data_IF_147523596377
#
_entry.id   IF_147523596377
#
_cell.length_a   1.000
_cell.length_b   1.000
_cell.length_c   1.000
_cell.angle_alpha   90.00
_cell.angle_beta   90.00
_cell.angle_gamma   90.00
#
_symmetry.space_group_name_H-M   'P 1'
#
loop_
_entity.id
_entity.type
_entity.pdbx_description
1 polymer ?
#
# COMPACT_ATOMS: atom_id res chain seq x y z
N UNK A 1 12.53 -6.51 24.21
CA UNK A 1 13.21 -5.30 23.72
C UNK A 1 11.89 -4.65 24.07
N UNK A 2 12.08 -2.93 24.57
CA UNK A 2 10.04 -2.47 24.28
C UNK A 2 10.30 -1.98 22.29
N UNK A 3 9.21 -2.08 21.78
CA UNK A 3 8.43 -1.68 21.05
C UNK A 3 9.15 -0.04 20.17
N UNK A 4 9.62 0.12 19.33
CA UNK A 4 9.78 1.07 18.86
C UNK A 4 9.00 1.39 18.02
N UNK A 5 8.33 2.80 18.12
CA UNK A 5 6.91 2.96 17.32
C UNK A 5 8.20 3.29 15.71
N UNK A 6 6.97 2.93 14.46
CA UNK A 6 7.70 3.06 13.23
C UNK A 6 7.58 4.40 13.42
N UNK A 7 8.36 4.98 11.60
CA UNK A 7 7.90 6.72 11.30
C UNK A 7 6.67 6.33 10.76
N UNK A 8 5.88 7.66 10.22
CA UNK A 8 4.53 7.59 9.13
C UNK A 8 4.89 6.98 8.31
N UNK A 9 4.27 6.07 7.87
CA UNK A 9 4.55 5.59 6.55
C UNK A 9 2.84 5.28 6.20
N UNK A 10 1.70 5.68 5.38
CA UNK A 10 0.60 5.58 4.78
C UNK A 10 0.43 5.59 3.68
N UNK A 11 -0.84 5.21 3.23
CA UNK A 11 -1.32 5.90 1.49
C UNK A 11 -1.49 7.27 2.11
N UNK A 12 -1.68 7.97 0.41
CA UNK A 12 -2.04 9.17 0.66
C UNK A 12 -3.18 9.89 0.90
N UNK A 13 -4.36 8.14 1.04
CA UNK A 13 -5.42 8.12 0.81
C UNK A 13 -6.03 8.44 2.21
N UNK A 14 -4.99 8.29 3.73
CA UNK A 14 -4.75 8.20 4.51
C UNK A 14 -4.41 8.79 5.52
N UNK A 15 -4.25 10.55 4.77
CA UNK A 15 -3.63 11.23 5.50
C UNK A 15 -4.65 12.01 6.75
N UNK A 16 -5.59 11.66 7.36
CA UNK A 16 -6.53 12.58 8.00
C UNK A 16 -6.55 11.25 8.91
N UNK A 17 -6.53 10.30 8.79
CA UNK A 17 -6.39 9.09 9.66
C UNK A 17 -5.89 9.26 11.19
N UNK A 18 -5.80 8.28 12.49
CA UNK A 18 -4.71 8.30 12.97
C UNK A 18 -3.94 6.76 13.24
N UNK A 19 -2.65 6.95 13.12
CA UNK A 19 -1.81 6.08 13.01
C UNK A 19 -1.56 5.18 14.17
N UNK A 20 -2.03 3.95 14.56
CA UNK A 20 -1.72 3.36 15.58
C UNK A 20 -0.82 2.17 14.90
N UNK A 21 0.09 2.41 15.74
CA UNK A 21 1.02 0.91 15.18
C UNK A 21 0.57 -0.25 16.36
N UNK A 22 0.69 -1.22 15.32
CA UNK A 22 0.45 -2.63 15.53
C UNK A 22 1.68 -3.64 15.62
N UNK A 23 2.32 -3.11 14.56
CA UNK A 23 3.70 -3.92 14.17
C UNK A 23 4.77 -2.49 13.70
N UNK A 24 6.15 -3.05 13.70
CA UNK A 24 7.16 -2.02 13.11
C UNK A 24 8.10 -3.21 12.00
N UNK A 25 8.37 -2.56 10.45
CA UNK A 25 8.53 -3.54 10.07
C UNK A 25 7.76 -4.25 8.90
N UNK A 26 7.75 -4.98 8.15
CA UNK A 26 6.89 -5.67 7.23
C UNK A 26 7.13 -7.40 7.58
N UNK A 27 6.07 -8.35 7.39
CA UNK A 27 6.06 -9.78 7.31
C UNK A 27 7.07 -10.30 6.08
N UNK A 28 7.04 -9.60 4.97
CA UNK A 28 7.69 -9.83 3.76
C UNK A 28 8.84 -8.63 3.93
N UNK A 29 9.85 -8.90 4.77
CA UNK A 29 10.71 -7.75 4.51
C UNK A 29 12.00 -8.33 4.06
N UNK A 30 11.70 -8.81 2.47
CA UNK A 30 13.23 -9.65 2.12
C UNK A 30 13.02 -8.97 0.46
N UNK A 31 12.06 -8.01 0.39
CA UNK A 31 11.83 -7.30 -0.95
C UNK A 31 12.71 -6.52 -1.42
N UNK A 32 13.64 -6.33 -2.65
CA UNK A 32 14.73 -6.02 -2.84
C UNK A 32 14.58 -4.85 -3.23
N UNK A 33 13.85 -4.03 -3.52
CA UNK A 33 13.47 -2.61 -3.97
C UNK A 33 12.74 -1.48 -2.47
N UNK A 34 12.90 -2.73 -1.34
CA UNK A 34 11.82 -2.04 -0.38
C UNK A 34 12.76 -1.21 0.70
N UNK A 35 12.34 -0.13 1.30
CA UNK A 35 13.51 0.29 2.66
C UNK A 35 12.73 -0.79 3.60
N UNK A 36 12.15 -1.26 3.85
CA UNK A 36 11.61 -2.54 4.96
C UNK A 36 12.49 -3.73 4.43
N UNK A 37 13.12 -3.83 3.86
CA UNK A 37 14.22 -5.06 3.58
C UNK A 37 15.67 -4.71 4.82
N UNK A 38 15.46 -3.59 5.70
CA UNK A 38 16.16 -3.48 6.48
C UNK A 38 16.08 -3.50 7.71
N UNK A 39 14.45 -3.60 7.95
CA UNK A 39 13.68 -3.20 9.22
C UNK A 39 13.33 -5.14 9.66
N UNK A 40 13.74 -5.26 10.75
CA UNK A 40 13.29 -6.78 11.39
C UNK A 40 11.68 -6.54 11.99
N UNK A 41 10.78 -7.53 12.11
CA UNK A 41 9.30 -7.25 12.07
C UNK A 41 9.60 -7.27 13.52
N UNK A 42 8.49 -6.03 14.13
CA UNK A 42 8.46 -6.40 15.54
C UNK A 42 6.94 -6.53 15.59
N UNK A 43 6.55 -6.91 17.09
CA UNK A 43 4.90 -7.38 17.25
C UNK A 43 4.81 -6.45 18.58
N UNK A 44 3.89 -5.54 18.41
CA UNK A 44 4.02 -4.84 19.49
C UNK A 44 3.00 -5.54 20.59
N UNK A 45 2.95 -4.85 22.14
CA UNK A 45 2.54 -5.53 23.43
C UNK A 45 0.74 -5.04 22.90
N UNK A 46 0.06 -5.89 23.29
CA UNK A 46 -1.46 -5.43 23.23
C UNK A 46 -1.74 -4.74 24.25
N UNK A 47 -1.19 -4.81 26.01
CA UNK A 47 -1.24 -3.96 26.54
C UNK A 47 -0.90 -2.16 26.11
N UNK A 48 0.17 -2.07 25.81
CA UNK A 48 0.83 -1.09 24.63
C UNK A 48 -0.32 -0.61 24.13
N UNK A 49 -0.60 -1.13 22.98
CA UNK A 49 -1.74 -0.81 22.34
C UNK A 49 -2.97 -0.21 22.68
N UNK A 50 -3.27 -0.54 23.94
CA UNK A 50 -4.66 -0.38 25.15
C UNK A 50 -3.98 1.04 25.67
N UNK A 51 -3.31 1.07 26.22
CA UNK A 51 -2.55 2.29 26.62
C UNK A 51 -2.29 3.63 25.98
N UNK A 52 -2.35 3.39 24.56
CA UNK A 52 -2.02 4.19 23.61
C UNK A 52 -3.96 4.89 23.30
N UNK A 53 -4.33 3.71 23.17
CA UNK A 53 -6.34 4.10 22.61
C UNK A 53 -6.79 4.54 23.94
N UNK A 54 -6.02 4.19 25.44
CA UNK A 54 -6.93 5.39 26.72
C UNK A 54 -6.15 6.17 26.60
N UNK A 55 -5.01 6.68 25.85
CA UNK A 55 -4.69 8.37 25.86
C UNK A 55 -5.29 8.94 25.03
N UNK A 56 -5.14 8.14 23.52
CA UNK A 56 -6.40 8.80 22.50
C UNK A 56 -7.71 9.57 23.18
N UNK A 57 -8.12 8.08 23.89
CA UNK A 57 -9.85 9.24 24.50
C UNK A 57 -9.48 9.85 25.72
N UNK A 58 -8.47 9.71 26.26
CA UNK A 58 -8.45 11.17 26.69
C UNK A 58 -7.95 12.23 26.41
N UNK A 59 -7.24 12.16 25.42
CA UNK A 59 -7.11 13.83 24.80
C UNK A 59 -8.31 14.13 24.18
N UNK A 60 -8.79 13.36 23.70
CA UNK A 60 -10.15 13.71 22.85
C UNK A 60 -10.68 14.05 23.36
N UNK A 61 -11.49 13.80 25.17
CA UNK A 61 -12.13 13.79 25.67
C UNK A 61 -12.32 15.25 26.79
N UNK A 62 -10.88 15.29 27.15
CA UNK A 62 -10.69 16.11 27.88
C UNK A 62 -9.20 17.03 27.70
N UNK A 63 -8.72 17.05 26.79
CA UNK A 63 -7.20 17.43 25.84
C UNK A 63 -6.34 16.99 27.03
N UNK A 64 -6.47 16.36 27.69
CA UNK A 64 -5.13 16.18 29.26
C UNK A 64 -4.26 14.65 28.16
N UNK A 65 -2.84 15.29 28.54
CA UNK A 65 -1.96 13.81 28.11
C UNK A 65 -1.90 12.54 29.06
N UNK A 66 -1.94 11.50 28.31
CA UNK A 66 -1.36 10.59 29.40
C UNK A 66 -0.06 10.36 29.71
N UNK A 67 1.10 9.88 30.65
CA UNK A 67 2.15 9.99 31.27
C UNK A 67 2.36 8.56 29.94
N UNK A 68 3.71 8.63 29.67
CA UNK A 68 4.72 7.61 29.06
C UNK A 68 3.87 7.41 27.48
N UNK A 69 3.17 8.47 26.88
CA UNK A 69 2.99 8.45 25.60
C UNK A 69 3.44 9.49 24.97
N UNK A 70 4.57 9.16 23.40
CA UNK A 70 5.53 10.16 22.66
C UNK A 70 4.75 11.20 22.45
N UNK A 71 5.17 12.21 22.35
CA UNK A 71 4.86 13.38 21.69
C UNK A 71 3.97 13.20 20.55
N UNK A 72 4.68 12.31 19.30
CA UNK A 72 3.74 12.23 17.97
C UNK A 72 2.48 11.87 18.42
N UNK A 73 1.75 10.99 19.22
CA UNK A 73 0.61 10.76 19.71
C UNK A 73 -0.36 12.01 19.53
N UNK A 74 -0.05 13.08 20.43
CA UNK A 74 -0.63 13.97 20.74
C UNK A 74 -0.67 15.22 19.30
N UNK A 75 0.75 15.13 18.26
CA UNK A 75 0.79 15.89 17.26
C UNK A 75 0.08 15.22 15.76
N UNK A 76 -0.58 13.44 16.04
CA UNK A 76 -1.23 13.07 15.13
C UNK A 76 -2.95 13.71 15.57
N UNK A 77 -3.33 13.06 17.13
CA UNK A 77 -4.91 13.54 17.47
C UNK A 77 -5.04 15.06 17.48
N UNK A 78 -4.13 15.98 17.47
CA UNK A 78 -4.67 17.48 16.98
C UNK A 78 -4.95 17.71 15.90
N UNK A 79 -4.92 16.78 14.68
CA UNK A 79 -5.76 16.93 13.23
C UNK A 79 -6.38 15.62 12.79
N UNK A 80 -6.52 14.76 13.59
CA UNK A 80 -7.45 13.59 13.56
C UNK A 80 -8.91 13.93 13.75
N UNK A 81 -9.38 14.31 12.60
CA UNK A 81 -11.02 13.84 13.17
C UNK A 81 -11.85 12.90 13.80
N UNK A 82 -11.58 11.80 14.10
CA UNK A 82 -11.86 10.96 15.09
C UNK A 82 -12.73 9.85 14.00
N UNK A 83 -12.96 9.42 12.74
CA UNK A 83 -13.37 9.04 11.91
C UNK A 83 -12.25 7.71 11.20
N UNK A 84 -11.21 8.04 11.35
CA UNK A 84 -10.20 6.53 10.79
C UNK A 84 -9.36 6.13 10.99
N UNK A 85 -8.63 5.26 11.22
CA UNK A 85 -7.59 4.59 12.08
C UNK A 85 -7.03 3.89 10.55
N UNK A 86 -5.48 4.01 10.63
CA UNK A 86 -4.92 3.10 10.09
C UNK A 86 -3.70 2.68 10.87
N UNK A 87 -3.59 1.48 10.71
CA UNK A 87 -2.98 0.13 11.88
C UNK A 87 -1.54 -0.34 10.85
N UNK A 88 -0.47 0.95 11.85
CA UNK A 88 0.70 0.20 10.86
C UNK A 88 1.54 -0.53 11.47
N UNK A 89 2.22 -1.15 10.99
CA UNK A 89 3.24 -0.64 10.07
C UNK A 89 3.33 -0.99 8.65
N UNK A 90 4.40 -2.01 7.86
CA UNK A 90 3.97 -2.33 6.92
C UNK A 90 3.59 -3.56 6.12
N UNK A 91 2.86 -4.20 7.88
CA UNK A 91 1.89 -5.36 7.47
C UNK A 91 1.31 -5.30 8.59
N UNK A 92 0.27 -5.26 9.35
CA UNK A 92 -0.35 -4.74 10.25
C UNK A 92 -1.30 -6.41 10.81
N UNK A 93 -1.44 -6.81 9.09
CA UNK A 93 -2.73 -8.29 9.32
C UNK A 93 -1.77 -9.24 9.80
N UNK A 94 -0.19 -9.11 9.98
CA UNK A 94 0.66 -10.44 10.17
C UNK A 94 0.28 -10.63 11.99
N UNK A 95 -0.82 -9.45 12.68
CA UNK A 95 -0.71 -9.22 14.14
C UNK A 95 -1.43 -10.64 14.76
N UNK A 96 -1.44 -11.20 15.63
CA UNK A 96 -2.27 -12.24 16.15
C UNK A 96 -3.43 -12.38 16.12
N UNK A 97 -4.19 -13.25 15.47
CA UNK A 97 -5.76 -13.03 15.15
C UNK A 97 -6.51 -12.36 16.31
N UNK A 98 -6.51 -13.51 17.56
CA UNK A 98 -6.90 -13.02 18.90
C UNK A 98 -7.04 -11.53 19.33
N UNK A 99 -5.00 -11.16 19.36
CA UNK A 99 -5.12 -9.74 19.93
C UNK A 99 -5.38 -8.84 18.55
N UNK A 100 -5.30 -8.84 17.55
CA UNK A 100 -6.09 -8.07 17.04
C UNK A 100 -7.48 -7.67 16.87
N UNK A 101 -8.16 -8.73 17.15
CA UNK A 101 -9.64 -8.49 17.40
C UNK A 101 -10.01 -8.07 18.45
N UNK A 102 -9.15 -8.00 19.54
CA UNK A 102 -9.10 -7.54 20.82
C UNK A 102 -8.89 -5.99 20.74
N UNK A 103 -7.85 -5.54 19.90
CA UNK A 103 -7.26 -4.51 19.91
C UNK A 103 -8.52 -3.44 18.73
N UNK A 104 -9.32 -4.47 17.79
CA UNK A 104 -10.04 -3.59 17.11
C UNK A 104 -11.34 -3.06 17.92
N UNK A 105 -12.01 -4.46 19.34
CA UNK A 105 -13.03 -4.47 20.05
C UNK A 105 -12.88 -3.43 20.58
N UNK A 106 -11.54 -3.37 21.44
CA UNK A 106 -11.19 -1.77 22.35
C UNK A 106 -11.27 -0.78 21.65
N UNK A 107 -10.55 -0.70 20.60
CA UNK A 107 -10.53 0.78 19.95
C UNK A 107 -11.96 1.39 19.24
N UNK A 108 -13.00 -0.06 19.12
CA UNK A 108 -14.32 0.40 18.59
C UNK A 108 -15.22 0.79 20.02
N UNK A 109 -14.95 0.42 21.21
CA UNK A 109 -15.88 0.75 22.47
C UNK A 109 -15.16 2.15 22.85
N UNK A 110 -13.84 2.54 23.03
CA UNK A 110 -13.69 3.95 22.97
C UNK A 110 -13.74 5.07 22.15
N UNK A 111 -14.43 4.61 20.77
CA UNK A 111 -14.32 5.62 19.82
C UNK A 111 -16.04 5.18 18.74
N UNK A 112 -16.79 4.85 19.40
CA UNK A 112 -18.21 4.36 18.82
C UNK A 112 -18.28 5.41 17.56
N UNK A 113 -18.25 6.26 17.51
CA UNK A 113 -17.86 7.42 16.12
C UNK A 113 -17.07 6.73 14.84
N UNK A 114 -15.89 6.09 15.19
CA UNK A 114 -14.98 5.29 14.38
C UNK A 114 -15.71 5.07 12.94
N UNK A 115 -15.87 5.25 11.64
CA UNK A 115 -16.54 5.36 10.73
C UNK A 115 -15.54 3.68 9.99
N UNK A 116 -14.28 4.09 10.00
CA UNK A 116 -13.52 2.98 8.72
C UNK A 116 -11.83 2.53 9.90
N UNK A 117 -11.60 1.38 9.60
CA UNK A 117 -10.20 1.04 9.81
C UNK A 117 -9.78 0.99 8.60
N UNK A 118 -8.44 1.17 8.64
CA UNK A 118 -7.49 0.53 7.64
C UNK A 118 -5.76 0.34 8.09
N UNK A 119 -5.49 -0.88 6.56
CA UNK A 119 -4.19 -1.34 6.84
C UNK A 119 -3.48 -1.74 5.81
N UNK A 120 -1.78 -1.97 5.98
CA UNK A 120 -1.26 -2.51 4.94
C UNK A 120 -1.44 -4.10 5.43
N UNK A 121 -1.29 -5.16 4.42
CA UNK A 121 -1.43 -6.30 4.16
C UNK A 121 -0.33 -7.44 3.55
N UNK A 122 -0.09 -8.00 3.40
CA UNK A 122 1.05 -8.70 2.30
C UNK A 122 -0.41 -10.43 1.85
N UNK A 123 -0.01 -10.65 0.61
CA UNK A 123 -0.84 -11.72 0.03
C UNK A 123 -1.09 -12.92 0.90
N UNK A 124 0.56 -12.89 1.82
CA UNK A 124 0.25 -14.07 2.62
C UNK A 124 -0.44 -14.21 3.64
N UNK A 125 -0.26 -12.83 4.52
CA UNK A 125 -0.93 -12.58 6.12
C UNK A 125 -2.36 -13.01 5.40
N UNK A 126 -2.80 -12.21 4.20
CA UNK A 126 -4.48 -12.41 3.65
C UNK A 126 -4.67 -13.98 3.63
N UNK A 127 -3.76 -14.74 3.10
CA UNK A 127 -3.95 -15.92 2.71
C UNK A 127 -3.88 -17.06 4.05
N UNK A 128 -3.21 -16.77 5.00
CA UNK A 128 -3.44 -17.32 6.26
C UNK A 128 -4.79 -16.97 7.24
N UNK A 129 -5.32 -16.22 6.73
CA UNK A 129 -6.60 -16.09 7.46
C UNK A 129 -7.45 -16.24 6.78
N UNK A 130 -9.01 -17.22 7.10
CA UNK A 130 -9.73 -17.36 6.32
C UNK A 130 -10.72 -16.58 5.85
N UNK A 131 -12.16 -16.70 5.23
CA UNK A 131 -12.72 -15.59 4.79
C UNK A 131 -13.63 -15.39 6.22
N UNK A 132 -14.32 -16.28 7.17
CA UNK A 132 -14.80 -16.02 8.40
C UNK A 132 -13.93 -15.17 9.09
N UNK A 133 -12.65 -15.07 9.47
CA UNK A 133 -11.70 -14.41 10.34
C UNK A 133 -12.15 -12.61 9.67
N UNK A 134 -11.54 -12.74 8.32
CA UNK A 134 -11.82 -11.52 7.44
C UNK A 134 -13.17 -10.52 7.57
N UNK A 135 -14.26 -11.71 7.70
CA UNK A 135 -15.85 -11.10 7.55
C UNK A 135 -15.41 -10.81 9.19
N UNK A 136 -14.59 -11.35 10.33
CA UNK A 136 -15.49 -10.96 11.15
C UNK A 136 -14.36 -9.73 11.56
N UNK A 137 -13.39 -9.28 11.10
CA UNK A 137 -12.24 -8.01 11.24
C UNK A 137 -13.08 -7.00 10.56
N UNK A 138 -14.34 -7.38 9.45
CA UNK A 138 -14.49 -6.55 8.29
C UNK A 138 -15.87 -5.76 9.27
N UNK A 139 -16.88 -6.55 10.14
CA UNK A 139 -17.58 -6.34 11.33
C UNK A 139 -17.13 -5.35 12.54
N UNK A 140 -15.52 -5.56 12.71
CA UNK A 140 -14.79 -4.57 13.62
C UNK A 140 -14.19 -3.43 12.89
N UNK A 141 -14.86 -2.91 11.79
CA UNK A 141 -14.82 -1.66 10.96
C UNK A 141 -13.54 -1.93 9.91
N UNK A 142 -12.72 -3.01 10.07
CA UNK A 142 -11.73 -3.20 9.23
C UNK A 142 -12.32 -2.89 7.76
N UNK A 143 -12.42 -2.15 7.03
CA UNK A 143 -12.83 -1.14 5.74
C UNK A 143 -12.45 -1.54 4.39
N UNK A 144 -10.74 -1.61 4.43
CA UNK A 144 -10.17 -1.89 3.42
C UNK A 144 -8.69 -2.32 4.09
N UNK A 145 -8.04 -2.98 3.01
CA UNK A 145 -6.77 -3.90 2.85
C UNK A 145 -5.78 -2.96 1.66
N UNK A 146 -4.51 -2.62 2.17
CA UNK A 146 -4.04 -2.19 1.33
C UNK A 146 -2.75 -2.89 0.71
N UNK A 147 -2.20 -3.76 -0.57
CA UNK A 147 -1.92 -4.66 -0.66
C UNK A 147 -1.00 -4.86 -2.05
N UNK A 148 0.24 -4.36 -1.65
CA UNK A 148 1.41 -4.27 -3.04
C UNK A 148 1.22 -5.50 -3.47
N UNK A 149 0.73 -5.60 -4.83
CA UNK A 149 1.07 -6.04 -5.83
C UNK A 149 2.33 -6.34 -6.55
N UNK A 150 2.95 -5.12 -6.66
CA UNK A 150 4.27 -4.29 -7.41
C UNK A 150 4.65 -4.81 -9.21
N UNK A 151 3.84 -6.44 -9.08
CA UNK A 151 4.27 -6.92 -10.44
C UNK A 151 3.37 -7.69 -10.79
N UNK A 152 2.70 -7.98 -11.73
CA UNK A 152 1.95 -9.62 -12.04
C UNK A 152 2.89 -10.39 -12.71
N UNK A 153 4.35 -10.22 -13.23
CA UNK A 153 5.03 -11.17 -14.00
C UNK A 153 6.12 -11.90 -12.84
N UNK A 154 5.80 -13.20 -13.04
CA UNK A 154 6.62 -13.99 -12.12
C UNK A 154 8.27 -14.18 -11.85
N UNK A 155 8.33 -13.58 -12.73
CA UNK A 155 9.87 -14.10 -13.02
C UNK A 155 10.29 -12.54 -12.21
N UNK A 156 9.85 -11.58 -12.39
CA UNK A 156 9.92 -10.33 -11.73
C UNK A 156 9.55 -10.19 -10.40
N UNK A 157 8.76 -10.82 -9.87
CA UNK A 157 7.99 -11.17 -8.27
C UNK A 157 8.80 -12.04 -7.69
N UNK A 158 9.80 -12.95 -8.18
CA UNK A 158 11.07 -13.77 -7.85
C UNK A 158 12.06 -12.79 -7.55
N UNK A 159 12.67 -12.00 -9.09
CA UNK A 159 13.41 -11.53 -8.66
C UNK A 159 13.70 -10.11 -7.43
N UNK A 160 12.20 -9.54 -7.09
CA UNK A 160 12.29 -8.69 -6.03
C UNK A 160 12.14 -9.57 -5.01
N UNK A 161 11.99 -10.80 -4.72
CA UNK A 161 11.70 -11.39 -3.64
C UNK A 161 10.26 -11.13 -2.70
N UNK A 162 9.43 -11.02 -3.45
CA UNK A 162 7.83 -10.95 -3.01
C UNK A 162 6.91 -12.21 -2.62
N UNK A 163 7.89 -12.92 -2.30
CA UNK A 163 7.52 -14.08 -1.64
C UNK A 163 5.83 -14.29 -2.19
N UNK A 164 5.30 -13.71 -3.31
CA UNK A 164 4.33 -14.89 -3.39
C UNK A 164 3.68 -14.54 -4.95
N UNK A 165 3.51 -15.63 -5.87
CA UNK A 165 3.47 -15.81 -7.14
C UNK A 165 1.75 -14.94 -7.42
N UNK A 166 1.81 -14.49 -8.87
CA UNK A 166 0.67 -14.25 -9.26
C UNK A 166 -0.65 -14.73 -8.84
N UNK A 167 -0.55 -16.13 -9.31
CA UNK A 167 -1.59 -17.07 -8.84
C UNK A 167 -2.26 -16.65 -7.05
N UNK A 168 -1.10 -16.85 -6.15
CA UNK A 168 -1.30 -16.38 -4.87
C UNK A 168 -2.00 -14.96 -4.28
N UNK A 169 -1.49 -13.71 -5.02
CA UNK A 169 -1.76 -12.75 -5.28
C UNK A 169 -3.08 -12.44 -5.64
N UNK A 170 -4.33 -13.26 -6.35
CA UNK A 170 -5.17 -13.07 -7.28
C UNK A 170 -6.01 -13.86 -6.01
N UNK A 171 -5.31 -15.07 -5.60
CA UNK A 171 -6.42 -15.66 -4.33
C UNK A 171 -6.88 -14.50 -3.63
N UNK A 172 -5.77 -14.29 -2.49
CA UNK A 172 -6.01 -13.65 -1.80
C UNK A 172 -6.86 -12.48 -1.72
N UNK A 173 -7.17 -11.64 -3.57
CA UNK A 173 -7.79 -10.59 -3.89
C UNK A 173 -8.82 -11.16 -3.74
N UNK A 174 -9.54 -12.72 -4.21
CA UNK A 174 -10.40 -13.03 -4.17
C UNK A 174 -11.51 -12.96 -2.61
N UNK A 175 -10.29 -13.54 -1.47
CA UNK A 175 -10.48 -13.81 -0.08
C UNK A 175 -10.48 -12.56 0.38
N UNK A 176 -10.15 -11.37 -0.15
CA UNK A 176 -10.66 -9.99 0.40
C UNK A 176 -11.71 -9.32 0.18
N UNK A 177 -12.22 -9.41 -0.78
CA UNK A 177 -13.45 -9.05 -1.93
C UNK A 177 -14.63 -10.47 -1.25
N UNK A 178 -14.29 -11.68 -0.65
CA UNK A 178 -15.32 -12.40 -0.37
C UNK A 178 -15.63 -11.37 1.08
N UNK A 179 -14.71 -11.37 1.62
CA UNK A 179 -14.94 -11.16 3.31
C UNK A 179 -15.77 -9.30 3.45
N UNK A 180 -15.85 -8.96 2.09
CA UNK A 180 -16.76 -7.40 1.83
C UNK A 180 -15.57 -6.47 2.55
N UNK A 181 -14.51 -6.93 2.82
CA UNK A 181 -13.34 -5.40 2.71
C UNK A 181 -13.05 -4.85 1.75
N UNK A 182 -12.82 -3.54 1.35
CA UNK A 182 -12.43 -3.31 -0.07
C UNK A 182 -11.17 -3.70 0.01
N UNK A 183 -10.51 -3.86 -1.34
CA UNK A 183 -9.11 -3.95 -1.48
C UNK A 183 -8.56 -2.97 -2.37
N UNK A 184 -7.53 -2.34 -2.16
CA UNK A 184 -6.67 -1.37 -2.64
C UNK A 184 -5.12 -1.73 -3.13
N UNK A 185 -4.89 -2.24 -4.34
CA UNK A 185 -3.78 -2.61 -4.56
C UNK A 185 -2.85 -1.99 -5.70
N UNK A 186 -1.36 -2.11 -5.35
CA UNK A 186 -0.17 -1.21 -5.86
C UNK A 186 0.67 -1.75 -7.09
N UNK A 187 0.92 -1.16 -8.33
CA UNK A 187 1.71 -2.20 -9.07
C UNK A 187 3.09 -1.18 -9.36
N UNK A 188 4.51 -1.20 -9.29
CA UNK A 188 5.42 -0.60 -9.64
C UNK A 188 5.97 -0.43 -10.84
N UNK A 189 5.72 0.31 -11.70
CA UNK A 189 6.43 0.54 -13.24
C UNK A 189 8.00 0.89 -12.93
N UNK A 190 8.30 0.29 -13.74
CA UNK A 190 9.96 -0.13 -13.92
C UNK A 190 10.27 -1.13 -13.58
N UNK A 191 10.00 -1.85 -12.65
CA UNK A 191 10.23 -3.15 -11.75
C UNK A 191 11.11 -4.61 -12.95
N UNK A 192 10.31 -4.32 -14.22
CA UNK A 192 10.68 -5.44 -14.87
C UNK A 192 12.41 -4.89 -15.64
N UNK A 193 12.78 -3.38 -15.08
CA UNK A 193 14.27 -2.86 -16.13
C UNK A 193 13.32 -2.67 -17.57
N UNK A 194 14.62 -2.29 -18.38
CA UNK A 194 14.55 -2.14 -19.99
C UNK A 194 13.76 -3.25 -20.28
N UNK A 195 15.05 -4.31 -20.31
CA UNK A 195 14.60 -5.75 -20.82
C UNK A 195 13.40 -6.43 -20.94
N UNK A 196 12.39 -6.04 -19.34
CA UNK A 196 11.44 -7.08 -19.16
C UNK A 196 10.15 -5.94 -18.80
N UNK A 197 10.16 -4.52 -19.54
CA UNK A 197 8.90 -3.67 -18.91
C UNK A 197 8.07 -3.77 -19.99
N UNK A 198 7.78 -3.78 -21.24
CA UNK A 198 6.56 -4.71 -22.03
C UNK A 198 6.06 -5.83 -21.15
N UNK A 199 6.65 -6.95 -21.11
CA UNK A 199 5.84 -8.03 -20.27
C UNK A 199 5.43 -8.27 -18.86
N UNK A 200 6.23 -7.11 -17.92
CA UNK A 200 5.76 -6.87 -17.08
C UNK A 200 4.41 -5.80 -16.71
N UNK A 201 4.59 -4.77 -17.41
CA UNK A 201 3.51 -4.05 -18.00
C UNK A 201 2.03 -4.52 -18.33
N UNK A 202 1.99 -6.39 -19.77
CA UNK A 202 1.02 -7.06 -20.10
C UNK A 202 0.93 -7.58 -18.64
N UNK A 203 1.60 -7.96 -17.47
CA UNK A 203 1.08 -9.24 -16.41
C UNK A 203 0.83 -8.48 -15.51
N UNK A 204 0.80 -6.99 -15.72
CA UNK A 204 0.01 -6.60 -14.49
C UNK A 204 -0.95 -5.94 -14.92
N UNK A 205 -1.29 -5.70 -15.85
CA UNK A 205 -2.56 -5.73 -16.73
C UNK A 205 -3.46 -6.95 -16.27
N UNK A 206 -3.08 -8.00 -16.67
CA UNK A 206 -3.68 -9.23 -16.18
C UNK A 206 -3.55 -9.62 -14.85
N UNK A 207 -2.63 -9.24 -14.38
CA UNK A 207 -3.28 -9.55 -12.84
C UNK A 207 -4.03 -8.36 -11.63
N UNK A 208 -4.13 -7.44 -12.56
CA UNK A 208 -5.69 -6.23 -11.74
C UNK A 208 -6.65 -6.85 -12.62
N UNK A 209 -6.65 -7.31 -13.47
CA UNK A 209 -8.24 -7.78 -14.49
C UNK A 209 -8.39 -9.03 -13.43
N UNK A 210 -7.69 -9.84 -12.93
CA UNK A 210 -8.16 -11.59 -12.14
C UNK A 210 -8.15 -10.90 -11.07
N UNK A 211 -7.72 -9.69 -10.50
CA UNK A 211 -8.62 -9.45 -9.21
C UNK A 211 -9.42 -8.29 -9.30
N UNK A 212 -9.61 -7.36 -9.93
CA UNK A 212 -10.82 -7.07 -9.86
C UNK A 212 -11.05 -5.83 -8.78
N UNK A 213 -9.99 -5.12 -8.08
CA UNK A 213 -10.07 -4.51 -7.03
C UNK A 213 -10.51 -3.13 -6.90
N UNK A 214 -11.24 -2.67 -5.45
CA UNK A 214 -12.11 -1.37 -5.69
C UNK A 214 -10.99 -0.21 -6.02
N UNK A 215 -9.49 -0.53 -5.30
CA UNK A 215 -8.90 0.91 -6.10
C UNK A 215 -7.84 -0.16 -6.62
N UNK A 216 -7.10 0.84 -7.58
CA UNK A 216 -5.75 0.32 -8.11
C UNK A 216 -4.59 1.47 -8.20
N UNK A 217 -3.43 1.57 -7.79
CA UNK A 217 -2.46 2.47 -7.96
C UNK A 217 -1.34 1.66 -8.53
N UNK A 218 -0.55 2.69 -9.50
CA UNK A 218 0.54 2.59 -10.35
C UNK A 218 1.53 3.46 -9.65
N UNK A 219 2.51 3.38 -9.27
CA UNK A 219 3.74 4.12 -8.60
C UNK A 219 5.31 3.80 -9.90
N UNK A 220 5.70 4.83 -9.80
CA UNK A 220 7.40 4.47 -10.81
C UNK A 220 8.33 4.40 -9.46
N UNK A 221 8.97 2.90 -9.76
CA UNK A 221 10.01 2.96 -9.22
C UNK A 221 10.94 3.61 -8.34
N UNK A 222 11.36 4.09 -7.56
CA UNK A 222 12.38 5.16 -6.94
C UNK A 222 13.45 4.17 -6.01
N UNK A 223 14.37 4.18 -6.74
CA UNK A 223 15.55 3.11 -6.20
C UNK A 223 16.37 4.39 -4.97
N UNK A 224 16.22 3.44 -3.66
CA UNK A 224 16.43 3.42 -2.33
C UNK A 224 17.70 3.00 -2.42
N UNK A 225 18.74 4.24 -2.01
CA UNK A 225 20.52 3.88 -1.11
C UNK A 225 20.34 2.02 -0.63
N UNK A 226 21.42 1.61 -1.05
CA UNK A 226 21.61 0.24 0.32
C UNK A 226 20.46 -0.64 -0.27
N UNK A 227 19.41 -0.79 -0.93
CA UNK A 227 18.53 -1.72 -1.32
C UNK A 227 18.93 -2.47 -2.74
N UNK A 228 19.21 -3.79 -2.25
CA UNK A 228 19.63 -4.50 -3.66
C UNK A 228 20.01 -4.10 -5.15
N UNK A 229 18.44 -3.87 -5.29
CA UNK A 229 18.25 -3.19 -6.96
C UNK A 229 18.73 -2.29 -6.73
N UNK A 230 18.97 -1.29 -5.85
CA UNK A 230 19.96 0.08 -5.83
C UNK A 230 21.29 -0.50 -6.55
N UNK A 231 22.13 -1.50 -5.75
CA UNK A 231 23.52 -1.78 -6.11
C UNK A 231 23.60 -2.41 -7.77
N UNK A 232 22.80 -3.77 -7.95
CA UNK A 232 22.39 -4.00 -9.53
C UNK A 232 22.27 -2.61 -10.18
N UNK A 233 21.91 -1.81 -9.55
CA UNK A 233 21.79 -0.62 -11.20
C UNK A 233 23.00 0.20 -11.00
N UNK A 234 23.79 0.39 -9.67
CA UNK A 234 25.06 0.86 -9.92
C UNK A 234 26.28 0.25 -10.50
N UNK A 235 25.90 -1.36 -10.76
CA UNK A 235 26.80 -1.91 -10.93
C UNK A 235 26.34 -3.09 -12.36
N UNK A 236 25.17 -2.76 -13.21
CA UNK A 236 24.79 -2.35 -14.38
C UNK A 236 23.42 -3.77 -14.78
N UNK A 237 23.58 -5.13 -14.00
CA UNK A 237 23.05 -5.74 -13.92
C UNK A 237 21.18 -5.76 -14.00
N UNK A 238 20.68 -4.29 -13.22
CA UNK A 238 19.73 -3.63 -13.10
C UNK A 238 20.00 -2.39 -14.14
N UNK A 239 18.79 -2.45 -15.41
CA UNK A 239 18.84 -0.72 -16.58
C UNK A 239 17.29 -0.34 -15.76
N UNK A 240 17.24 1.03 -15.42
CA UNK A 240 16.02 1.73 -15.32
C UNK A 240 15.57 2.42 -16.62
N UNK A 241 14.02 2.31 -16.61
CA UNK A 241 13.59 2.30 -17.80
C UNK A 241 13.59 4.15 -18.07
N UNK A 242 13.26 4.69 -18.57
CA UNK A 242 13.40 6.35 -19.06
C UNK A 242 11.98 6.78 -18.25
N UNK A 243 11.50 8.37 -18.27
CA UNK A 243 10.26 8.89 -18.10
C UNK A 243 9.06 8.43 -19.06
N UNK A 244 9.31 8.29 -20.15
CA UNK A 244 8.60 7.89 -21.29
C UNK A 244 8.29 6.21 -21.42
N UNK A 245 9.60 5.67 -21.05
CA UNK A 245 8.61 3.98 -20.83
C UNK A 245 8.06 3.64 -19.74
N UNK A 246 8.25 5.05 -18.37
CA UNK A 246 6.93 4.61 -17.77
C UNK A 246 6.03 4.96 -17.96
N UNK A 247 5.36 5.66 -18.71
CA UNK A 247 4.20 6.20 -19.16
C UNK A 247 3.46 5.29 -20.42
N UNK A 248 4.69 4.43 -20.78
CA UNK A 248 4.27 3.70 -21.84
C UNK A 248 4.22 2.16 -21.11
N UNK A 249 4.36 1.89 -19.95
CA UNK A 249 4.27 0.87 -18.96
C UNK A 249 2.69 1.30 -18.37
N UNK A 250 2.44 2.38 -18.44
CA UNK A 250 1.13 2.91 -17.71
C UNK A 250 0.24 3.20 -18.68
N UNK A 251 0.10 3.27 -19.56
CA UNK A 251 -1.10 3.08 -21.09
C UNK A 251 -1.28 1.98 -21.15
N UNK A 252 0.26 0.84 -21.60
CA UNK A 252 0.00 -0.74 -21.57
C UNK A 252 -0.84 -1.20 -20.73
N UNK A 253 -0.38 -0.83 -18.73
CA UNK A 253 -1.65 -1.22 -17.74
C UNK A 253 -2.97 -1.14 -18.09
N UNK A 254 -3.11 0.11 -18.11
CA UNK A 254 -4.55 1.07 -18.47
C UNK A 254 -5.34 0.51 -19.55
N UNK A 255 -4.77 -0.07 -20.77
CA UNK A 255 -5.01 -0.54 -21.85
C UNK A 255 -5.56 -1.64 -21.70
N UNK A 256 -5.09 -2.39 -21.22
CA UNK A 256 -5.10 -4.21 -21.16
C UNK A 256 -5.97 -4.90 -19.63
N UNK A 257 -6.43 -3.87 -18.72
CA UNK A 257 -6.82 -3.72 -18.15
C UNK A 257 -8.52 -4.20 -18.11
N UNK A 258 -8.89 -4.91 -17.31
CA UNK A 258 -10.35 -4.69 -17.46
C UNK A 258 -10.77 -4.74 -15.90
N UNK A 259 -11.95 -3.90 -15.32
CA UNK A 259 -11.97 -3.64 -14.28
C UNK A 259 -13.74 -3.69 -14.28
N UNK A 260 -14.19 -4.29 -13.42
CA UNK A 260 -16.03 -4.02 -12.83
C UNK A 260 -15.97 -2.67 -12.37
N UNK A 261 -15.54 -2.06 -11.81
CA UNK A 261 -15.63 -1.10 -10.90
C UNK A 261 -14.45 -0.37 -9.83
N UNK A 262 -13.65 0.11 -10.61
CA UNK A 262 -12.53 0.21 -9.68
C UNK A 262 -11.69 1.62 -10.00
N UNK A 263 -11.72 2.47 -8.78
CA UNK A 263 -10.57 3.71 -8.65
C UNK A 263 -9.55 3.54 -9.32
N UNK A 264 -8.85 3.89 -10.76
CA UNK A 264 -7.34 4.13 -10.76
C UNK A 264 -6.58 5.53 -10.58
N UNK A 265 -5.74 5.16 -9.87
CA UNK A 265 -4.86 6.02 -9.68
C UNK A 265 -3.59 6.39 -10.26
N UNK A 266 -2.76 7.10 -10.10
CA UNK A 266 -0.82 7.29 -10.65
C UNK A 266 -0.96 8.51 -10.06
N UNK A 267 -1.12 8.90 -8.58
CA UNK A 267 -1.28 10.25 -8.02
C UNK A 267 -0.07 9.89 -7.34
N UNK A 268 0.70 9.44 -7.63
CA UNK A 268 1.81 9.12 -6.26
C UNK A 268 3.18 10.27 -6.64
N UNK A 269 3.52 10.65 -5.58
CA UNK A 269 4.69 11.75 -5.93
C UNK A 269 6.16 11.00 -6.78
N UNK A 270 5.88 9.76 -6.74
CA UNK A 270 7.19 8.94 -7.34
C UNK A 270 6.94 8.91 -9.54
N UNK A 271 5.51 9.01 -9.54
CA UNK A 271 5.22 9.34 -11.13
C UNK A 271 5.54 10.36 -11.99
N UNK A 272 6.25 10.09 -12.80
CA UNK A 272 6.70 11.73 -14.07
C UNK A 272 5.45 12.04 -14.53
N UNK A 273 4.15 11.68 -14.27
CA UNK A 273 2.58 11.88 -14.57
C UNK A 273 2.11 11.52 -13.62
N UNK A 274 0.96 12.12 -13.53
CA UNK A 274 -0.68 11.71 -12.88
C UNK A 274 -1.74 11.58 -13.54
N UNK A 275 -2.18 10.44 -13.56
CA UNK A 275 -3.76 10.02 -14.16
C UNK A 275 -4.76 9.86 -12.91
N UNK A 276 -5.61 9.47 -13.23
CA UNK A 276 -6.83 8.96 -12.22
C UNK A 276 -8.42 9.04 -13.25
N UNK A 277 -8.77 7.80 -12.58
CA UNK A 277 -10.31 7.66 -13.27
C UNK A 277 -10.81 6.59 -12.77
N UNK A 278 -12.37 6.66 -12.72
CA UNK A 278 -13.49 5.54 -12.36
C UNK A 278 -13.10 4.62 -13.82
N UNK A 279 -12.76 3.05 -13.57
CA UNK A 279 -12.59 2.32 -14.43
C UNK A 279 -14.02 1.32 -14.67
N UNK A 280 -14.86 1.38 -15.75
CA UNK A 280 -14.44 1.55 -16.96
C UNK A 280 -14.68 2.75 -17.70
N UNK A 281 -15.37 3.78 -16.75
CA UNK A 281 -15.94 4.77 -17.57
C UNK A 281 -15.03 5.63 -17.97
N UNK A 282 -14.22 5.99 -17.36
CA UNK A 282 -12.94 7.13 -17.76
C UNK A 282 -11.79 6.55 -18.41
N UNK A 283 -11.45 4.97 -18.98
CA UNK A 283 -10.27 4.43 -19.30
C UNK A 283 -10.17 5.32 -20.66
N UNK A 284 -10.65 5.25 -21.63
CA UNK A 284 -11.10 6.44 -22.71
C UNK A 284 -10.39 7.91 -22.67
N UNK A 285 -10.56 8.34 -21.32
CA UNK A 285 -9.98 9.62 -21.32
C UNK A 285 -8.66 9.58 -20.76
N UNK A 286 -8.19 8.08 -20.32
CA UNK A 286 -6.73 8.03 -19.50
C UNK A 286 -5.87 8.35 -20.38
N UNK A 287 -6.45 7.25 -21.16
CA UNK A 287 -5.87 6.46 -22.34
C UNK A 287 -5.84 7.83 -23.40
N UNK A 288 -6.19 8.79 -23.51
CA UNK A 288 -6.14 10.07 -24.45
C UNK A 288 -5.12 10.71 -24.08
N UNK A 289 -5.33 11.05 -22.73
CA UNK A 289 -3.82 11.68 -22.11
C UNK A 289 -2.45 11.50 -22.14
N UNK A 290 -2.50 10.10 -21.73
CA UNK A 290 -1.06 9.22 -21.79
C UNK A 290 -0.57 8.75 -23.48
N UNK A 291 -1.77 8.89 -24.48
CA UNK A 291 -1.30 8.59 -25.74
C UNK A 291 -0.55 10.07 -26.68
N UNK A 292 -1.29 11.41 -25.92
CA UNK A 292 -1.09 13.02 -26.35
C UNK A 292 0.70 13.04 -25.89
N UNK A 293 0.71 12.78 -24.38
CA UNK A 293 1.82 12.49 -23.77
C UNK A 293 3.27 12.01 -24.52
N UNK A 294 2.78 10.73 -25.05
CA UNK A 294 3.77 9.67 -25.94
C UNK A 294 4.30 10.38 -27.18
N UNK A 295 2.92 11.08 -27.93
CA UNK A 295 3.29 11.49 -29.22
C UNK A 295 3.99 12.70 -29.18
N UNK A 296 4.08 13.65 -27.66
CA UNK A 296 4.44 14.89 -28.00
C UNK A 296 5.52 14.73 -27.62
N UNK A 297 6.43 13.62 -26.91
CA UNK A 297 7.35 13.68 -26.62
C UNK A 297 8.45 14.88 -26.04
N UNK A 298 7.40 15.56 -25.12
CA UNK A 298 8.54 17.01 -24.37
C UNK A 298 8.35 16.71 -22.76
N UNK A 299 9.98 16.26 -22.60
CA UNK A 299 10.41 16.25 -21.19
C UNK A 299 9.45 17.50 -20.40
N UNK A 300 9.71 18.49 -20.95
CA UNK A 300 8.54 19.67 -19.61
C UNK A 300 7.45 19.15 -19.56
N UNK A 301 6.66 18.34 -20.02
CA UNK A 301 5.40 18.36 -19.35
C UNK A 301 5.51 17.00 -18.60
N UNK A 302 6.64 17.08 -18.17
CA UNK A 302 6.35 15.67 -16.91
C UNK A 302 7.55 16.21 -15.46
N UNK A 303 7.05 15.25 -14.41
CA UNK A 303 7.80 15.84 -13.44
C UNK A 303 9.37 15.77 -13.19
N UNK A 304 9.89 16.74 -12.99
CA UNK A 304 11.56 16.64 -12.74
C UNK A 304 11.65 15.49 -11.89
N UNK A 305 12.56 14.70 -12.39
CA UNK A 305 13.73 13.79 -11.21
C UNK A 305 13.44 14.35 -9.91
N UNK A 306 14.26 15.16 -9.85
CA UNK A 306 14.51 15.86 -8.44
C UNK A 306 13.11 16.23 -7.57
N UNK A 307 12.19 16.05 -8.59
CA UNK A 307 10.47 16.64 -7.60
C UNK A 307 10.03 15.35 -7.16
N UNK A 308 10.59 14.42 -7.78
CA UNK A 308 9.58 13.38 -7.56
C UNK A 308 10.36 12.71 -5.95
N UNK A 309 9.32 11.67 -5.69
CA UNK A 309 9.60 11.45 -3.94
C UNK A 309 8.58 9.79 -3.89
N UNK A 310 8.59 9.65 -2.40
CA UNK A 310 8.18 8.35 -1.75
C UNK A 310 7.29 8.80 -1.26
#
# INVERSE_FOLDING_TARGET
MSFVRPDILRPPSEHASYYLPLTSGCSNNTCTFCAFSFTKLGIRDLDEVKREIDAMSLYRNSRMWAAGQPDIVYAILRQWDGKRVFLQDGDALVYPYPKLMEALRYLNGKFPALERIASYATPQDILRRSVQELQALREQKLGILYMGVESGDNDVLKKIRKNASHDQMVEAAKKVKASGILLSVTVILGLGGVAGSEKHALECARILTEMDPDYAGALTLTLIPETEIYREWESGPFEMITPFDSLRELKTIVEHSTFSNCFFSSMHASNYFSVRGSMPKDKGKVLRQLQALLSRKDPNMLRPEFMRGL
#
